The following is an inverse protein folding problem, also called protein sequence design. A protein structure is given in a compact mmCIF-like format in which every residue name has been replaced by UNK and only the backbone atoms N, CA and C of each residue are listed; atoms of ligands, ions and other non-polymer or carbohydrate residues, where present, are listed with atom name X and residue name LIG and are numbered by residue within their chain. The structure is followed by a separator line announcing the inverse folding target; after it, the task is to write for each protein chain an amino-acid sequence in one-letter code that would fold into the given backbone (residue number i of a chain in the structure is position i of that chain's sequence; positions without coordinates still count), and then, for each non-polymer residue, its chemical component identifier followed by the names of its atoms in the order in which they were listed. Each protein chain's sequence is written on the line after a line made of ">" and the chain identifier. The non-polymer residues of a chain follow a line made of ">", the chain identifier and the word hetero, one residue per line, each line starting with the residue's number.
data_IF_128004875649
#
_entry.id   IF_128004875649
#
_cell.length_a   1.000
_cell.length_b   1.000
_cell.length_c   1.000
_cell.angle_alpha   90.00
_cell.angle_beta   90.00
_cell.angle_gamma   90.00
#
_symmetry.space_group_name_H-M   'P 1'
#
loop_
_entity.id
_entity.type
_entity.pdbx_description
1 polymer ?
#
# COMPACT_ATOMS: atom_id res chain seq x y z
N UNK A 1 -2.72 -4.80 -4.31
CA UNK A 1 -2.61 -3.33 -4.54
C UNK A 1 -2.00 -2.41 -3.37
N UNK A 2 -1.37 -1.14 -3.81
CA UNK A 2 -1.49 -0.31 -2.87
C UNK A 2 -2.78 0.73 -2.27
N UNK A 3 -2.79 1.07 -1.01
CA UNK A 3 -3.39 1.69 -0.28
C UNK A 3 -3.99 3.11 -1.43
N UNK A 4 -2.91 3.98 -1.63
CA UNK A 4 -3.17 5.37 -2.08
C UNK A 4 -3.97 5.22 -3.58
N UNK A 5 -3.67 3.60 -4.31
CA UNK A 5 -4.61 3.35 -5.31
C UNK A 5 -6.01 3.52 -4.97
N UNK A 6 -6.46 3.05 -4.48
CA UNK A 6 -8.26 2.93 -3.69
C UNK A 6 -8.76 4.05 -2.71
N UNK A 7 -7.60 4.46 -2.31
CA UNK A 7 -8.27 5.62 -1.17
C UNK A 7 -8.87 7.02 -1.86
N UNK A 8 -10.04 7.25 -1.58
CA UNK A 8 -11.31 8.02 -1.70
C UNK A 8 -12.07 7.66 -3.08
N UNK A 9 -11.97 6.13 -3.72
CA UNK A 9 -12.19 5.41 -4.18
C UNK A 9 -13.84 5.72 -3.82
N UNK A 10 -15.13 5.79 -4.62
CA UNK A 10 -16.44 5.81 -4.78
C UNK A 10 -16.66 4.32 -5.17
N UNK A 11 -16.07 4.03 -6.75
CA UNK A 11 -15.93 2.90 -7.26
C UNK A 11 -15.00 2.24 -7.69
N UNK A 12 -14.83 0.61 -7.47
CA UNK A 12 -13.25 0.07 -7.79
C UNK A 12 -14.11 -0.82 -9.04
N UNK A 13 -13.37 -1.47 -9.85
CA UNK A 13 -13.57 -2.00 -10.91
C UNK A 13 -12.13 -2.84 -11.27
N UNK A 14 -11.82 -4.33 -11.31
CA UNK A 14 -11.06 -4.98 -11.75
C UNK A 14 -11.06 -5.59 -12.87
N UNK A 15 -9.84 -4.97 -14.10
CA UNK A 15 -10.33 -5.67 -15.39
C UNK A 15 -9.32 -6.43 -15.85
N UNK A 16 -9.88 -7.53 -15.91
CA UNK A 16 -8.67 -8.75 -16.06
C UNK A 16 -8.35 -9.07 -18.14
N UNK A 17 -7.17 -9.36 -18.49
CA UNK A 17 -7.00 -9.68 -19.42
C UNK A 17 -7.04 -9.63 -20.59
N UNK A 18 -8.09 -10.19 -20.68
CA UNK A 18 -9.37 -9.98 -21.63
C UNK A 18 -10.21 -9.13 -21.59
N UNK A 19 -10.07 -8.07 -20.91
CA UNK A 19 -10.96 -6.92 -21.39
C UNK A 19 -12.23 -6.55 -20.10
N UNK A 20 -12.22 -7.81 -19.48
CA UNK A 20 -13.57 -7.81 -18.90
C UNK A 20 -13.52 -7.53 -17.35
N UNK A 21 -14.37 -6.51 -17.13
CA UNK A 21 -14.41 -5.95 -15.53
C UNK A 21 -15.76 -6.73 -14.72
N UNK A 22 -14.89 -6.57 -13.66
CA UNK A 22 -16.20 -6.76 -12.65
C UNK A 22 -15.62 -5.32 -11.42
N UNK A 23 -16.95 -5.34 -11.07
CA UNK A 23 -16.68 -4.74 -9.78
C UNK A 23 -16.20 -5.32 -8.45
N UNK A 24 -15.81 -4.86 -7.73
CA UNK A 24 -14.65 -4.69 -6.72
C UNK A 24 -14.88 -3.98 -5.45
N UNK A 25 -14.71 -4.78 -4.43
CA UNK A 25 -14.76 -3.77 -2.87
C UNK A 25 -13.36 -4.05 -2.44
N UNK A 26 -12.87 -2.56 -1.39
CA UNK A 26 -12.24 -3.05 -0.51
C UNK A 26 -12.31 -3.87 0.69
N UNK A 27 -11.35 -4.69 0.55
CA UNK A 27 -11.56 -5.91 1.56
C UNK A 27 -10.58 -5.28 3.20
N UNK A 28 -9.49 -4.64 2.92
CA UNK A 28 -8.89 -4.16 3.85
C UNK A 28 -8.18 -3.23 3.70
N UNK A 29 -7.50 -2.47 4.68
CA UNK A 29 -6.48 -1.15 3.89
C UNK A 29 -5.59 -1.00 4.88
N UNK A 30 -4.20 -1.08 4.78
CA UNK A 30 -2.79 -0.42 5.86
C UNK A 30 -2.21 0.54 4.92
N UNK A 31 -2.85 1.82 5.79
CA UNK A 31 -2.19 3.23 5.42
C UNK A 31 -0.91 3.36 5.47
N UNK A 32 0.00 2.74 6.36
CA UNK A 32 1.01 2.97 7.12
C UNK A 32 2.20 2.24 6.31
N UNK A 33 1.93 1.16 5.80
CA UNK A 33 2.25 0.08 4.72
C UNK A 33 2.30 0.46 3.30
N UNK A 34 0.73 1.09 2.86
CA UNK A 34 0.54 1.57 1.61
C UNK A 34 0.62 0.20 1.12
N UNK A 35 -0.43 -0.29 1.61
CA UNK A 35 -1.37 -1.80 0.96
C UNK A 35 -2.74 -2.04 0.96
N UNK A 36 -3.41 -1.66 0.15
CA UNK A 36 -4.76 -2.79 0.04
C UNK A 36 -4.94 -3.89 -0.53
N UNK A 37 -6.13 -4.71 -0.19
CA UNK A 37 -6.79 -5.68 -0.76
C UNK A 37 -8.05 -5.56 -0.83
N UNK A 38 -8.44 -6.09 -2.44
CA UNK A 38 -9.62 -6.00 -3.30
C UNK A 38 -9.88 -7.21 -3.04
N UNK A 39 -11.58 -7.59 -3.16
CA UNK A 39 -12.25 -8.77 -3.44
C UNK A 39 -13.03 -8.32 -4.91
N UNK A 40 -13.45 -9.31 -5.88
CA UNK A 40 -14.50 -9.42 -6.50
C UNK A 40 -15.19 -10.58 -6.45
N UNK A 41 -16.72 -10.57 -6.63
CA UNK A 41 -17.46 -12.09 -6.91
C UNK A 41 -16.91 -12.74 -7.52
N UNK A 42 -16.54 -13.81 -7.81
CA UNK A 42 -16.39 -14.96 -8.16
C UNK A 42 -17.60 -15.05 -9.38
N UNK A 43 -18.33 -15.08 -8.87
CA UNK A 43 -20.31 -15.33 -9.66
C UNK A 43 -20.48 -14.38 -10.63
N UNK A 44 -19.55 -13.38 -10.18
CA UNK A 44 -19.66 -12.18 -11.75
C UNK A 44 -18.27 -12.70 -12.48
N UNK A 45 -17.33 -13.23 -12.37
CA UNK A 45 -16.64 -13.56 -13.68
C UNK A 45 -16.92 -14.93 -14.62
N UNK A 46 -17.02 -14.46 -16.12
CA UNK A 46 -17.41 -15.57 -16.71
C UNK A 46 -16.19 -16.88 -16.77
N UNK A 47 -16.67 -17.72 -17.43
CA UNK A 47 -15.63 -19.28 -16.92
C UNK A 47 -14.65 -18.97 -18.07
N UNK A 48 -14.90 -18.14 -19.24
CA UNK A 48 -14.03 -18.04 -20.12
C UNK A 48 -12.72 -16.73 -19.45
N UNK A 49 -12.87 -16.11 -18.95
CA UNK A 49 -12.15 -15.21 -18.36
C UNK A 49 -11.35 -15.54 -16.97
N UNK A 50 -12.01 -16.91 -16.18
CA UNK A 50 -11.37 -17.42 -14.97
C UNK A 50 -10.27 -18.60 -15.24
N UNK A 51 -10.34 -19.33 -16.93
CA UNK A 51 -9.73 -19.58 -17.77
C UNK A 51 -8.11 -18.84 -17.59
N UNK A 52 -8.19 -17.99 -17.53
CA UNK A 52 -7.15 -16.82 -18.34
C UNK A 52 -6.08 -16.09 -17.13
N UNK A 53 -7.03 -16.58 -15.80
CA UNK A 53 -6.23 -16.17 -14.51
C UNK A 53 -5.16 -17.22 -13.75
N UNK A 54 -3.96 -17.18 -13.49
CA UNK A 54 -3.23 -17.40 -12.76
C UNK A 54 -2.98 -16.62 -11.40
N UNK A 55 -3.08 -17.16 -10.39
CA UNK A 55 -2.68 -17.32 -9.24
C UNK A 55 -1.13 -16.88 -9.47
N UNK A 56 -0.82 -15.44 -8.89
CA UNK A 56 0.95 -15.66 -8.72
C UNK A 56 1.71 -16.27 -7.67
N UNK A 57 2.48 -17.06 -7.69
CA UNK A 57 3.19 -17.49 -6.53
C UNK A 57 4.24 -16.12 -5.74
N UNK A 58 3.81 -16.20 -4.44
CA UNK A 58 4.77 -15.66 -3.41
C UNK A 58 6.20 -15.67 -3.74
N UNK A 59 7.41 -14.67 -3.94
CA UNK A 59 8.40 -15.26 -3.65
C UNK A 59 9.10 -14.76 -2.98
N UNK A 60 10.33 -14.77 -1.96
CA UNK A 60 11.05 -14.51 -1.07
C UNK A 60 11.64 -13.23 -1.07
N UNK A 61 11.64 -12.18 -0.57
CA UNK A 61 12.26 -10.99 -0.57
C UNK A 61 13.55 -10.60 0.31
N UNK A 62 13.58 -11.80 1.09
CA UNK A 62 14.95 -11.61 1.82
C UNK A 62 16.15 -12.06 0.71
N UNK A 63 15.77 -13.65 -0.07
CA UNK A 63 16.52 -13.74 -0.53
C UNK A 63 17.22 -13.26 -1.84
N UNK A 64 16.73 -12.15 -2.33
CA UNK A 64 17.08 -11.06 -3.35
C UNK A 64 18.20 -10.34 -2.96
N UNK A 65 19.08 -10.16 -3.96
CA UNK A 65 20.37 -9.79 -4.01
C UNK A 65 20.19 -8.55 -4.94
N UNK A 66 21.26 -7.82 -4.50
CA UNK A 66 21.83 -6.55 -5.39
C UNK A 66 22.36 -6.95 -6.43
N UNK A 67 21.69 -6.34 -7.75
CA UNK A 67 22.39 -6.91 -8.96
C UNK A 67 20.92 -8.28 -9.46
N UNK A 68 20.38 -8.88 -8.57
CA UNK A 68 19.56 -9.47 -9.05
C UNK A 68 18.35 -9.31 -10.54
N UNK A 69 18.41 -9.90 -11.33
CA UNK A 69 17.11 -8.88 -12.43
C UNK A 69 16.21 -9.11 -11.88
N UNK A 70 15.03 -7.88 -12.40
CA UNK A 70 13.39 -8.14 -11.64
C UNK A 70 12.78 -7.47 -13.30
N UNK A 71 11.69 -8.05 -13.07
CA UNK A 71 9.96 -7.35 -13.80
C UNK A 71 9.66 -6.10 -13.29
N UNK A 72 8.90 -5.45 -13.69
CA UNK A 72 7.70 -4.44 -12.91
C UNK A 72 7.07 -4.73 -14.03
N UNK A 73 5.44 -5.11 -13.36
CA UNK A 73 4.33 -5.27 -14.33
C UNK A 73 3.28 -4.14 -13.50
N UNK A 74 2.43 -3.42 -14.83
CA UNK A 74 1.72 -2.44 -14.08
C UNK A 74 1.01 -1.92 -15.78
N UNK A 75 -0.50 -1.11 -15.08
CA UNK A 75 -0.78 -0.71 -16.15
C UNK A 75 -0.99 0.69 -16.30
N UNK A 76 0.91 1.35 -16.60
CA UNK A 76 1.23 2.79 -16.69
C UNK A 76 0.38 3.63 -17.21
N UNK A 77 -0.50 4.56 -17.01
CA UNK A 77 -0.95 5.36 -17.49
C UNK A 77 -2.27 5.28 -17.95
N UNK A 78 -2.87 4.05 -17.51
CA UNK A 78 -4.11 3.43 -18.01
C UNK A 78 -4.05 3.04 -19.80
N UNK A 79 -3.23 2.78 -20.26
CA UNK A 79 -2.62 2.49 -21.78
C UNK A 79 -2.44 1.34 -21.95
N UNK A 80 -2.94 0.31 -20.79
CA UNK A 80 -3.10 -1.05 -20.95
C UNK A 80 -1.54 -1.92 -20.06
N UNK A 81 -1.12 -3.17 -20.24
CA UNK A 81 -0.54 -3.22 -19.19
C UNK A 81 1.09 -3.40 -19.64
N UNK A 82 1.68 -3.09 -19.19
CA UNK A 82 3.16 -2.33 -19.21
C UNK A 82 4.18 -3.19 -18.54
N UNK A 83 5.28 -3.31 -18.95
CA UNK A 83 5.98 -4.53 -18.19
C UNK A 83 7.76 -3.75 -18.75
N UNK A 84 8.14 -3.03 -17.45
CA UNK A 84 9.85 -2.68 -17.40
C UNK A 84 10.59 -4.02 -16.83
N UNK A 85 12.03 -3.41 -17.48
CA UNK A 85 13.16 -4.66 -16.76
C UNK A 85 14.02 -3.80 -15.93
N UNK A 86 14.80 -4.36 -14.83
CA UNK A 86 15.92 -3.46 -13.98
C UNK A 86 16.65 -4.43 -13.15
N UNK A 87 17.18 -4.28 -12.32
CA UNK A 87 17.83 -4.79 -11.13
C UNK A 87 17.66 -4.39 -9.66
N UNK A 88 17.66 -5.14 -9.02
CA UNK A 88 17.78 -4.85 -7.48
C UNK A 88 19.22 -3.73 -7.46
N UNK A 89 18.20 -2.23 -6.94
CA UNK A 89 19.81 -1.22 -7.05
C UNK A 89 20.02 -1.21 -5.46
N UNK A 90 19.35 -1.48 -4.18
CA UNK A 90 19.39 -1.56 -3.01
C UNK A 90 18.11 -2.40 -2.17
N UNK A 91 18.82 -2.86 -0.94
CA UNK A 91 17.49 -3.58 -0.70
C UNK A 91 17.62 -2.26 0.84
N UNK A 92 16.51 -2.93 1.66
CA UNK A 92 16.19 -2.62 3.06
C UNK A 92 16.32 -0.85 3.20
N UNK A 93 15.83 -0.62 2.27
CA UNK A 93 15.16 1.08 2.13
C UNK A 93 13.99 1.27 3.25
N UNK A 94 13.98 1.90 4.07
CA UNK A 94 13.00 2.42 5.25
C UNK A 94 12.26 3.35 4.61
N UNK A 95 10.84 3.37 4.80
CA UNK A 95 10.58 5.04 4.43
C UNK A 95 9.12 5.19 5.69
N UNK A 96 9.21 6.57 6.10
CA UNK A 96 8.85 7.13 6.87
C UNK A 96 7.82 8.05 6.30
N UNK A 97 6.95 9.06 6.69
CA UNK A 97 6.29 10.30 5.91
C UNK A 97 7.20 11.33 6.04
N UNK A 98 8.33 11.38 5.89
CA UNK A 98 9.51 12.79 5.44
C UNK A 98 10.29 11.90 4.14
N UNK A 99 9.97 11.06 3.74
CA UNK A 99 10.75 10.15 2.84
C UNK A 99 11.47 8.43 2.78
N UNK A 100 12.73 8.36 2.16
CA UNK A 100 13.34 7.25 2.48
C UNK A 100 14.36 7.85 3.44
N UNK A 101 14.31 6.70 4.55
CA UNK A 101 15.63 6.39 5.75
C UNK A 101 16.73 5.68 5.66
N UNK A 102 17.82 5.64 6.37
CA UNK A 102 18.08 4.33 6.03
C UNK A 102 18.33 4.22 7.69
N UNK A 103 17.48 4.69 8.86
CA UNK A 103 17.45 3.56 9.78
C UNK A 103 17.29 2.24 10.06
N UNK A 104 18.19 1.75 9.85
CA UNK A 104 17.74 -0.54 10.33
C UNK A 104 17.26 -0.41 11.70
N UNK A 105 16.80 0.53 12.72
CA UNK A 105 16.33 -0.12 13.49
C UNK A 105 14.47 0.50 13.79
N UNK A 106 13.91 1.16 12.69
CA UNK A 106 12.65 1.70 12.44
C UNK A 106 12.35 -0.04 11.84
N UNK A 107 10.73 0.35 12.92
CA UNK A 107 9.50 -0.99 12.62
C UNK A 107 9.03 -0.39 11.01
N UNK A 108 9.47 0.53 10.47
CA UNK A 108 9.11 1.22 8.96
C UNK A 108 9.19 -0.36 7.61
N UNK A 109 8.41 -0.61 6.59
CA UNK A 109 8.49 -1.40 5.68
C UNK A 109 9.79 -1.55 5.17
N UNK A 110 10.22 -2.46 4.59
CA UNK A 110 11.55 -2.55 4.16
C UNK A 110 11.02 -2.59 1.91
N UNK A 111 11.85 -1.52 1.77
CA UNK A 111 11.60 -1.07 0.29
C UNK A 111 12.73 -1.87 -0.57
N UNK A 112 12.52 -2.90 -1.84
CA UNK A 112 13.50 -3.16 -2.72
C UNK A 112 13.58 -1.45 -3.76
N UNK A 113 14.88 -0.63 -3.89
CA UNK A 113 14.91 -0.09 -4.59
C UNK A 113 15.41 -0.81 -6.54
N UNK A 114 15.17 -0.62 -7.34
CA UNK A 114 14.92 -0.90 -8.67
C UNK A 114 15.51 0.64 -9.79
N UNK A 115 15.97 0.27 -10.50
CA UNK A 115 16.33 0.97 -12.12
C UNK A 115 15.41 0.52 -13.03
N UNK A 116 14.36 -0.75 -12.77
CA UNK A 116 13.24 -0.56 -13.59
C UNK A 116 11.99 0.84 -13.52
N UNK A 117 11.75 0.97 -14.52
CA UNK A 117 10.89 2.12 -14.88
C UNK A 117 9.73 1.95 -14.12
N UNK A 118 9.28 2.50 -12.78
CA UNK A 118 8.32 2.71 -12.00
C UNK A 118 7.61 4.09 -11.86
N UNK A 119 6.63 3.75 -12.64
CA UNK A 119 5.34 5.40 -12.36
C UNK A 119 4.35 5.22 -12.51
N UNK A 120 3.57 6.19 -12.38
CA UNK A 120 1.83 6.11 -11.80
C UNK A 120 1.48 4.96 -13.11
N UNK A 121 0.36 4.68 -12.06
CA UNK A 121 -0.22 3.22 -13.26
C UNK A 121 0.63 1.75 -12.80
N UNK A 122 1.74 1.46 -12.49
CA UNK A 122 2.14 0.54 -12.23
C UNK A 122 2.28 0.34 -10.51
N UNK A 123 1.67 1.09 -9.63
CA UNK A 123 1.86 1.27 -7.99
C UNK A 123 0.91 -0.17 -7.88
N UNK A 124 0.88 -0.94 -7.27
CA UNK A 124 0.14 -1.98 -6.71
C UNK A 124 0.04 -2.75 -8.11
N UNK A 125 1.22 -3.10 -8.76
CA UNK A 125 1.53 -4.07 -9.51
C UNK A 125 2.38 -4.52 -9.02
N UNK A 126 2.94 -5.79 -9.71
CA UNK A 126 3.99 -6.71 -9.33
C UNK A 126 5.33 -6.24 -9.39
N UNK A 127 6.26 -6.34 -8.67
CA UNK A 127 8.12 -7.12 -9.04
C UNK A 127 8.21 -8.24 -9.08
N UNK A 128 8.40 -8.79 -10.05
CA UNK A 128 8.76 -10.27 -10.36
C UNK A 128 10.62 -10.32 -9.96
N UNK A 129 10.88 -11.57 -9.65
CA UNK A 129 12.24 -12.29 -10.09
C UNK A 129 11.81 -12.96 -11.49
N UNK A 130 13.27 -13.18 -11.67
CA UNK A 130 13.21 -14.29 -13.12
C UNK A 130 12.99 -15.59 -12.84
N UNK A 131 11.91 -15.84 -11.71
CA UNK A 131 11.62 -17.26 -11.77
C UNK A 131 9.72 -16.86 -12.14
N UNK A 132 9.54 -15.80 -12.06
CA UNK A 132 8.39 -15.17 -12.19
C UNK A 132 7.65 -15.32 -11.04
N UNK A 133 8.35 -15.21 -9.95
CA UNK A 133 7.89 -14.92 -8.40
C UNK A 133 7.61 -13.49 -8.07
N UNK A 134 6.55 -13.44 -7.60
CA UNK A 134 6.61 -11.88 -6.53
C UNK A 134 7.44 -11.81 -5.81
N UNK A 135 8.36 -10.64 -5.78
CA UNK A 135 9.10 -10.22 -4.45
C UNK A 135 9.13 -8.86 -4.18
N UNK A 136 8.27 -8.30 -4.82
CA UNK A 136 7.69 -7.10 -4.05
C UNK A 136 6.31 -6.26 -4.79
N UNK A 137 6.01 -5.11 -4.35
CA UNK A 137 4.82 -4.38 -4.66
C UNK A 137 5.16 -3.04 -5.35
N UNK A 138 5.07 -2.54 -6.56
CA UNK A 138 5.63 -1.66 -6.46
C UNK A 138 4.65 -0.30 -5.99
N UNK A 139 5.37 0.43 -6.07
CA UNK A 139 4.86 1.67 -5.38
C UNK A 139 5.50 3.31 -5.71
N UNK A 140 4.81 3.75 -7.25
CA UNK A 140 5.02 5.15 -7.92
C UNK A 140 4.90 6.44 -6.90
N UNK A 141 4.46 6.46 -5.64
CA UNK A 141 4.31 6.99 -5.07
C UNK A 141 5.38 7.30 -4.26
N UNK A 142 6.31 6.53 -3.86
CA UNK A 142 7.68 6.52 -3.40
C UNK A 142 8.75 6.97 -4.60
N UNK A 143 8.48 6.96 -5.74
CA UNK A 143 9.34 7.27 -6.60
C UNK A 143 9.85 9.07 -6.88
N UNK A 144 11.00 9.48 -6.66
CA UNK A 144 11.16 11.20 -6.88
C UNK A 144 11.29 11.32 -8.39
N UNK A 145 10.14 12.19 -8.61
CA UNK A 145 9.90 12.36 -9.43
C UNK A 145 11.12 13.79 -10.31
N UNK A 146 12.27 13.73 -9.35
CA UNK A 146 13.47 14.50 -10.15
C UNK A 146 14.34 13.64 -9.81
N UNK A 147 14.46 12.38 -9.86
CA UNK A 147 15.53 11.60 -9.83
C UNK A 147 15.26 10.54 -11.14
N UNK A 148 15.73 10.24 -11.81
CA UNK A 148 15.38 8.75 -12.79
C UNK A 148 16.29 7.94 -12.14
N UNK A 149 15.95 6.83 -12.86
CA UNK A 149 16.15 5.61 -12.65
C UNK A 149 16.37 5.02 -11.08
N UNK A 150 15.58 5.59 -9.89
CA UNK A 150 15.31 5.14 -8.37
C UNK A 150 13.65 5.07 -8.83
N UNK A 151 13.07 3.77 -8.66
CA UNK A 151 11.95 2.99 -8.51
C UNK A 151 11.73 2.24 -7.38
N UNK A 152 11.01 2.34 -6.70
CA UNK A 152 10.21 1.17 -5.19
C UNK A 152 9.33 0.29 -5.27
N UNK A 153 9.50 -0.77 -4.19
CA UNK A 153 8.46 -1.80 -4.34
C UNK A 153 8.96 -2.54 -2.80
N UNK A 154 7.44 -2.58 -2.31
CA UNK A 154 7.50 -2.48 -0.88
C UNK A 154 7.60 -4.56 -0.94
N UNK A 155 8.71 -4.98 0.09
CA UNK A 155 9.21 -5.68 -0.13
C UNK A 155 7.97 -6.97 0.78
N UNK A 156 7.97 -8.10 -0.35
CA UNK A 156 6.95 -8.77 -0.21
C UNK A 156 6.74 -9.36 1.26
N UNK A 157 7.82 -10.04 1.45
CA UNK A 157 8.13 -11.01 2.96
C UNK A 157 7.97 -9.93 4.02
N UNK A 158 8.09 -8.73 3.94
CA UNK A 158 7.61 -7.99 5.18
C UNK A 158 5.80 -7.83 5.29
N UNK A 159 5.71 -8.32 4.45
CA UNK A 159 3.68 -7.62 4.26
C UNK A 159 2.93 -8.88 4.21
N UNK A 160 3.40 -10.03 4.37
CA UNK A 160 2.89 -11.38 4.12
C UNK A 160 1.82 -11.37 4.86
N UNK A 161 2.48 -11.27 6.22
CA UNK A 161 1.11 -11.51 7.56
C UNK A 161 0.20 -10.59 7.04
N UNK A 162 0.37 -8.88 6.80
CA UNK A 162 -0.11 -8.22 6.65
C UNK A 162 -1.16 -8.21 5.42
N UNK A 163 -0.80 -9.00 4.76
CA UNK A 163 -1.79 -9.46 3.36
C UNK A 163 -2.58 -10.50 3.44
N UNK A 164 -2.55 -11.10 4.34
CA UNK A 164 -3.35 -12.36 5.18
C UNK A 164 -4.40 -11.97 6.35
N UNK A 165 -3.54 -11.10 7.23
CA UNK A 165 -4.75 -10.09 8.12
C UNK A 165 -6.09 -9.16 6.92
N UNK A 166 -5.60 -8.58 6.26
CA UNK A 166 -6.07 -7.43 5.31
C UNK A 166 -7.21 -8.72 4.60
N UNK A 167 -6.84 -9.74 3.79
CA UNK A 167 -7.69 -10.42 3.12
C UNK A 167 -8.81 -11.06 4.32
N UNK A 168 -8.22 -11.40 5.61
CA UNK A 168 -9.72 -11.90 6.12
C UNK A 168 -10.57 -10.85 7.11
N UNK A 169 -10.21 -9.61 6.89
CA UNK A 169 -11.37 -8.82 7.43
C UNK A 169 -12.15 -8.94 6.86
N UNK A 170 -13.49 -8.42 7.43
CA UNK A 170 -14.92 -8.43 6.93
C UNK A 170 -14.96 -6.76 6.46
N UNK A 171 -15.57 -6.98 5.35
CA UNK A 171 -15.72 -5.36 4.82
C UNK A 171 -16.33 -4.77 5.44
N UNK A 172 -16.20 -3.83 6.19
CA UNK A 172 -17.38 -2.99 6.90
C UNK A 172 -18.03 -2.03 5.87
N UNK A 173 -19.56 -2.21 5.88
CA UNK A 173 -20.03 -1.14 5.05
C UNK A 173 -19.78 0.00 5.46
N UNK A 174 -20.09 1.63 4.44
CA UNK A 174 -19.40 2.59 4.73
C UNK A 174 -20.92 3.50 5.43
N UNK A 175 -20.88 3.19 6.67
CA UNK A 175 -21.71 4.52 6.93
C UNK A 175 -21.67 5.87 6.73
N UNK A 176 -22.55 6.90 5.81
CA UNK A 176 -22.84 7.56 5.32
C UNK A 176 -22.79 8.39 7.07
N UNK A 177 -23.34 8.32 7.88
CA UNK A 177 -23.26 8.67 9.55
C UNK A 177 -22.33 8.60 10.05
N UNK A 178 -20.87 8.38 10.24
CA UNK A 178 -20.45 7.99 11.27
C UNK A 178 -20.29 9.05 12.26
N UNK A 179 -19.91 8.38 13.55
CA UNK A 179 -19.56 9.28 14.88
C UNK A 179 -18.36 10.00 15.08
N UNK A 180 -18.37 11.21 15.37
CA UNK A 180 -16.90 11.50 15.52
C UNK A 180 -17.23 11.98 17.21
N UNK A 181 -15.74 12.40 17.43
CA UNK A 181 -15.73 12.11 19.14
C UNK A 181 -15.81 14.19 19.05
N UNK A 182 -15.71 14.76 18.07
CA UNK A 182 -16.05 16.39 18.54
C UNK A 182 -15.18 16.54 18.91
N UNK A 183 -13.70 16.70 19.09
CA UNK A 183 -12.30 17.47 19.25
C UNK A 183 -11.73 17.73 18.23
N UNK A 184 -10.78 18.64 18.40
CA UNK A 184 -9.55 18.84 17.26
C UNK A 184 -8.54 18.84 18.69
N UNK A 185 -7.50 18.24 18.23
CA UNK A 185 -6.48 18.56 18.43
C UNK A 185 -4.91 17.82 17.70
N UNK A 186 -4.00 17.96 18.43
CA UNK A 186 -2.77 17.68 17.88
C UNK A 186 -1.78 16.40 18.47
N UNK A 187 -1.48 15.62 17.72
CA UNK A 187 -0.35 14.39 18.29
C UNK A 187 0.84 14.97 19.43
N UNK A 188 0.57 14.78 20.30
CA UNK A 188 2.32 14.94 20.75
C UNK A 188 3.52 13.87 20.56
N UNK A 189 4.41 13.94 19.93
CA UNK A 189 5.41 13.15 19.69
C UNK A 189 6.19 12.64 20.49
N UNK A 190 7.17 11.95 20.34
CA UNK A 190 7.70 11.10 22.03
C UNK A 190 9.03 12.65 22.31
N UNK A 191 9.43 13.61 20.99
CA UNK A 191 10.39 14.16 21.22
C UNK A 191 9.87 16.07 21.69
N UNK A 192 8.55 15.74 21.39
CA UNK A 192 7.49 17.35 22.24
C UNK A 192 7.58 16.52 23.65
N UNK A 193 7.14 15.39 23.65
CA UNK A 193 7.05 14.75 24.98
C UNK A 193 8.30 14.98 25.88
N UNK A 194 9.25 14.94 25.64
CA UNK A 194 10.35 14.91 26.63
C UNK A 194 11.19 16.05 26.42
N UNK A 195 10.74 17.51 25.38
CA UNK A 195 10.83 18.86 25.76
C UNK A 195 10.10 19.32 26.18
N UNK A 196 8.58 19.18 26.59
CA UNK A 196 7.69 19.74 27.10
C UNK A 196 7.17 19.04 27.89
N UNK A 197 7.88 17.88 28.59
CA UNK A 197 7.61 17.13 29.49
C UNK A 197 5.76 16.91 29.41
N UNK A 198 5.08 16.39 28.79
CA UNK A 198 3.75 16.26 28.25
C UNK A 198 3.34 15.09 27.86
N UNK A 199 2.56 13.90 28.51
CA UNK A 199 2.43 12.70 27.97
C UNK A 199 2.36 12.51 26.72
N UNK A 200 2.74 11.37 26.11
CA UNK A 200 2.78 11.24 24.39
C UNK A 200 1.02 11.01 24.79
N UNK A 201 0.69 11.09 23.08
CA UNK A 201 -1.22 11.08 22.81
C UNK A 201 -1.77 12.05 21.86
N UNK A 202 -3.00 12.87 22.21
CA UNK A 202 -3.54 13.68 21.58
C UNK A 202 -3.43 14.56 22.29
N UNK A 203 -2.98 15.77 22.09
CA UNK A 203 -3.41 17.16 23.26
C UNK A 203 -4.76 17.65 22.40
N UNK A 204 -5.53 17.98 23.25
CA UNK A 204 -7.13 18.22 22.89
C UNK A 204 -7.08 20.01 22.91
N UNK A 205 -7.04 20.62 21.97
CA UNK A 205 -7.07 21.92 21.99
C UNK A 205 -8.54 22.75 22.16
N UNK A 206 -10.07 22.09 21.53
CA UNK A 206 -10.88 22.00 21.70
C UNK A 206 -12.03 20.85 21.44
N UNK A 207 -12.89 20.85 22.47
CA UNK A 207 -14.28 20.21 22.47
C UNK A 207 -15.55 20.54 21.86
N UNK A 208 -16.14 19.90 21.06
CA UNK A 208 -17.89 20.94 20.54
C UNK A 208 -18.58 20.71 21.68
N UNK A 209 -19.51 21.75 21.97
CA UNK A 209 -20.32 21.58 22.69
C UNK A 209 -21.45 20.38 22.31
N UNK A 210 -21.75 19.34 23.24
CA UNK A 210 -22.81 18.25 23.02
C UNK A 210 -22.45 17.31 21.68
N UNK A 211 -20.79 17.38 21.81
CA UNK A 211 -20.28 16.17 20.91
C UNK A 211 -20.43 15.25 22.02
N UNK A 212 -19.87 14.02 21.52
CA UNK A 212 -19.31 12.78 22.37
C UNK A 212 -18.35 12.92 23.13
N UNK A 213 -17.20 14.10 23.34
CA UNK A 213 -16.33 14.14 24.14
C UNK A 213 -16.47 14.78 25.44
N UNK A 214 -17.68 16.02 25.03
CA UNK A 214 -18.25 17.11 25.86
C UNK A 214 -19.23 15.89 27.02
N UNK A 215 -19.83 15.00 26.15
CA UNK A 215 -20.73 14.42 26.99
C UNK A 215 -20.25 13.13 28.15
N UNK A 216 -19.12 12.81 27.24
CA UNK A 216 -18.15 12.17 27.52
C UNK A 216 -16.99 12.52 29.06
N UNK A 217 -17.06 13.89 29.17
CA UNK A 217 -16.65 14.58 30.51
C UNK A 217 -14.98 14.91 30.11
N UNK A 218 -14.76 15.02 28.92
CA UNK A 218 -13.54 15.16 28.10
C UNK A 218 -13.05 16.70 27.86
#
# INVERSE_FOLDING_TARGET
>A
TNNHVVEGSSTLTVTFIDGKSVKADIKGTDSDKDLAVVAGPLSEIKDSTMDKIAVATLGNSDQTQVGDQVIAIGNALGYGQSVTTGIVSAKNRKMNDEGIEQDEDSDATNLIQTDAAINPGNSGGALLNMDGEVVGINSAKLASTEVEGMGYAIAISDVTDTLEQLMNETPRDKVDNHGVLGITGMSVSDEASQYYGVPEGVLVSEVTDGGAADKAGI
#
